data_IF_365024347194
#
_entry.id   IF_365024347194
#
_cell.length_a   1.000
_cell.length_b   1.000
_cell.length_c   1.000
_cell.angle_alpha   90.00
_cell.angle_beta   90.00
_cell.angle_gamma   90.00
#
_symmetry.space_group_name_H-M   'P 1'
#
loop_
_entity.id
_entity.type
_entity.pdbx_description
1 polymer ?
#
# COMPACT_ATOMS: atom_id res chain seq x y z
N UNK A 1 -1.84 -34.08 -2.05
CA UNK A 1 -1.72 -33.33 -2.37
C UNK A 1 -3.05 -32.89 -2.94
N UNK A 2 -3.97 -33.52 -3.45
CA UNK A 2 -5.37 -33.42 -4.01
C UNK A 2 -6.58 -32.69 -3.12
N UNK A 3 -6.18 -32.53 -1.77
CA UNK A 3 -7.04 -31.68 -1.14
C UNK A 3 -7.50 -30.43 -0.96
N UNK A 4 -5.96 -29.89 -1.48
CA UNK A 4 -6.58 -28.07 -1.10
C UNK A 4 -6.72 -27.89 -2.82
N UNK A 5 -6.86 -29.06 -3.71
CA UNK A 5 -7.41 -28.63 -4.94
C UNK A 5 -9.05 -28.94 -4.83
N UNK A 6 -9.88 -29.96 -4.19
CA UNK A 6 -11.07 -30.00 -3.67
C UNK A 6 -11.60 -28.83 -3.54
N UNK A 7 -10.53 -28.43 -2.34
CA UNK A 7 -11.20 -27.10 -1.50
C UNK A 7 -11.04 -26.16 -2.38
N UNK A 8 -10.58 -25.52 -3.60
CA UNK A 8 -10.05 -24.88 -3.83
C UNK A 8 -11.35 -24.77 -5.04
N UNK A 9 -11.78 -25.90 -5.41
CA UNK A 9 -13.24 -26.18 -6.11
C UNK A 9 -13.96 -25.79 -5.63
N UNK A 10 -14.36 -26.26 -4.74
CA UNK A 10 -15.55 -25.59 -3.54
C UNK A 10 -15.87 -24.45 -3.44
N UNK A 11 -14.51 -23.69 -3.12
CA UNK A 11 -14.99 -21.80 -3.28
C UNK A 11 -15.06 -21.49 -3.93
N UNK A 12 -14.43 -21.83 -5.33
CA UNK A 12 -14.83 -21.44 -6.69
C UNK A 12 -16.27 -21.51 -7.00
N UNK A 13 -16.74 -23.02 -6.70
CA UNK A 13 -18.08 -23.24 -6.64
C UNK A 13 -19.40 -22.56 -6.27
N UNK A 14 -18.85 -21.71 -4.83
CA UNK A 14 -19.74 -21.16 -4.01
C UNK A 14 -19.70 -19.87 -4.55
N UNK A 15 -18.41 -19.04 -5.17
CA UNK A 15 -18.25 -17.56 -5.53
C UNK A 15 -19.01 -17.67 -7.36
N UNK A 16 -19.00 -19.02 -8.53
CA UNK A 16 -19.59 -19.01 -9.35
C UNK A 16 -21.18 -18.93 -9.23
N UNK A 17 -21.68 -19.34 -7.95
CA UNK A 17 -23.28 -18.57 -7.48
C UNK A 17 -23.36 -17.72 -7.10
N UNK A 18 -22.86 -16.48 -7.01
CA UNK A 18 -22.92 -15.39 -6.22
C UNK A 18 -22.76 -14.19 -7.45
N UNK A 19 -22.07 -14.53 -8.45
CA UNK A 19 -21.39 -13.82 -9.11
C UNK A 19 -20.53 -14.33 -10.91
N UNK A 20 -21.64 -14.18 -12.26
CA UNK A 20 -20.97 -14.44 -13.44
C UNK A 20 -19.62 -14.47 -13.37
N UNK A 21 -18.90 -15.65 -14.20
CA UNK A 21 -17.42 -15.73 -14.06
C UNK A 21 -16.92 -15.83 -15.63
N UNK A 22 -15.96 -15.60 -16.00
CA UNK A 22 -15.55 -16.13 -17.52
C UNK A 22 -14.48 -17.05 -16.93
N UNK A 23 -14.55 -18.31 -17.82
CA UNK A 23 -13.79 -19.50 -17.78
C UNK A 23 -11.75 -18.86 -17.33
N UNK A 24 -11.92 -17.99 -17.93
CA UNK A 24 -10.34 -17.47 -17.36
C UNK A 24 -10.34 -17.44 -15.91
N UNK A 25 -11.37 -16.26 -15.76
CA UNK A 25 -11.27 -16.13 -13.84
C UNK A 25 -11.23 -17.55 -12.80
N UNK A 26 -12.20 -18.37 -13.73
CA UNK A 26 -12.42 -19.41 -12.35
C UNK A 26 -10.91 -20.07 -12.53
N UNK A 27 -9.93 -20.05 -13.78
CA UNK A 27 -9.18 -21.12 -13.77
C UNK A 27 -8.29 -20.30 -13.16
N UNK A 28 -8.06 -18.90 -13.12
CA UNK A 28 -6.79 -18.05 -12.46
C UNK A 28 -7.29 -18.56 -11.03
N UNK A 29 -8.78 -18.41 -10.48
CA UNK A 29 -9.22 -18.50 -9.10
C UNK A 29 -8.46 -19.60 -8.53
N UNK A 30 -9.02 -20.57 -8.58
CA UNK A 30 -8.74 -21.94 -8.31
C UNK A 30 -6.68 -21.95 -8.63
N UNK A 31 -5.87 -21.47 -9.40
CA UNK A 31 -4.62 -21.34 -9.28
C UNK A 31 -4.12 -20.78 -7.92
N UNK A 32 -4.68 -19.75 -7.99
CA UNK A 32 -4.08 -18.91 -6.69
C UNK A 32 -4.85 -19.29 -5.25
N UNK A 33 -5.84 -20.16 -5.55
CA UNK A 33 -6.40 -20.52 -4.04
C UNK A 33 -5.43 -22.14 -3.35
N UNK A 34 -4.96 -22.59 -4.47
CA UNK A 34 -4.30 -23.72 -4.18
C UNK A 34 -3.14 -23.03 -3.97
N UNK A 35 -2.06 -22.35 -4.56
CA UNK A 35 -1.08 -21.41 -4.00
C UNK A 35 -1.26 -21.12 -2.76
N UNK A 36 -2.65 -20.17 -2.16
CA UNK A 36 -2.91 -19.32 -1.12
C UNK A 36 -2.62 -20.61 0.23
N UNK A 37 -3.41 -21.68 -0.34
CA UNK A 37 -3.87 -22.56 0.67
C UNK A 37 -2.15 -23.17 1.06
N UNK A 38 -2.12 -23.80 0.60
CA UNK A 38 -0.51 -24.29 0.41
C UNK A 38 0.36 -23.14 1.37
N UNK A 39 0.48 -21.96 1.15
CA UNK A 39 0.91 -20.85 1.78
C UNK A 39 1.04 -20.88 2.60
N UNK A 40 -0.47 -20.34 3.02
CA UNK A 40 -0.77 -20.41 4.72
C UNK A 40 -0.49 -21.98 5.54
N UNK A 41 -0.60 -23.32 4.86
CA UNK A 41 -0.77 -24.06 5.64
C UNK A 41 1.17 -24.34 5.73
N UNK A 42 1.61 -24.34 5.02
CA UNK A 42 3.38 -24.08 5.16
C UNK A 42 3.48 -23.34 6.52
N UNK A 43 2.84 -22.45 7.39
CA UNK A 43 3.03 -21.56 8.00
C UNK A 43 3.69 -20.11 8.06
N UNK A 44 4.47 -20.11 6.73
CA UNK A 44 4.88 -18.73 5.83
C UNK A 44 3.72 -18.13 5.68
N UNK A 45 3.45 -17.15 6.52
CA UNK A 45 3.00 -16.17 6.20
C UNK A 45 3.42 -14.99 5.13
N UNK A 46 3.06 -15.26 3.75
CA UNK A 46 3.13 -14.26 3.23
C UNK A 46 3.30 -12.89 3.52
N UNK A 47 4.41 -12.23 4.33
CA UNK A 47 4.33 -10.85 4.49
C UNK A 47 4.19 -9.94 3.59
N UNK A 48 2.46 -9.91 3.32
CA UNK A 48 1.70 -8.98 2.76
C UNK A 48 2.29 -9.23 1.28
N UNK A 49 2.36 -9.80 0.32
CA UNK A 49 2.38 -10.54 -1.12
C UNK A 49 2.38 -9.00 -1.83
N UNK A 50 3.84 -8.24 -1.85
CA UNK A 50 4.34 -7.30 -2.93
C UNK A 50 3.19 -7.60 -3.92
N UNK A 51 2.19 -6.32 -4.39
CA UNK A 51 1.90 -6.54 -5.74
C UNK A 51 3.05 -5.30 -5.96
N UNK A 52 4.40 -5.77 -6.60
CA UNK A 52 5.81 -5.38 -7.20
C UNK A 52 5.34 -5.81 -8.28
N UNK A 53 3.91 -5.56 -9.05
CA UNK A 53 3.90 -6.12 -10.46
C UNK A 53 3.90 -4.35 -11.23
N UNK A 54 5.54 -4.81 -11.72
CA UNK A 54 6.23 -3.57 -12.40
C UNK A 54 5.57 -2.71 -13.33
N UNK A 55 4.45 -1.68 -12.98
CA UNK A 55 3.70 -0.72 -13.67
C UNK A 55 4.75 0.73 -12.93
N UNK A 56 5.61 1.17 -13.71
CA UNK A 56 5.90 2.76 -13.11
C UNK A 56 4.27 3.34 -12.39
N UNK A 57 4.58 2.83 -11.27
CA UNK A 57 3.27 3.72 -10.40
C UNK A 57 3.52 5.18 -10.71
N UNK A 58 2.30 5.41 -11.35
CA UNK A 58 1.95 6.77 -11.35
C UNK A 58 2.47 7.50 -10.05
N UNK A 59 3.56 8.28 -9.76
CA UNK A 59 3.81 8.81 -8.22
C UNK A 59 2.28 9.50 -7.49
N UNK A 60 1.10 9.22 -7.88
CA UNK A 60 -0.28 10.21 -7.28
C UNK A 60 -0.75 8.12 -6.79
N UNK A 61 -0.53 7.19 -7.19
CA UNK A 61 -0.75 6.15 -6.42
C UNK A 61 0.10 5.66 -5.36
N UNK A 62 1.27 6.15 -5.52
CA UNK A 62 2.15 5.66 -4.49
C UNK A 62 2.14 5.79 -3.76
N UNK A 63 1.54 6.78 -3.38
CA UNK A 63 0.73 6.92 -1.85
C UNK A 63 -0.83 5.95 -1.60
N UNK A 64 -0.57 5.11 -0.83
CA UNK A 64 -1.34 4.40 -0.20
C UNK A 64 -2.11 4.96 1.01
N UNK A 65 -2.94 4.16 1.56
CA UNK A 65 -3.85 4.64 2.98
C UNK A 65 -2.91 4.28 3.84
N UNK A 66 -2.15 3.31 4.58
CA UNK A 66 -1.33 2.47 5.34
C UNK A 66 0.60 3.02 5.37
N UNK A 67 1.02 3.47 3.57
CA UNK A 67 2.15 3.13 3.39
C UNK A 67 2.07 3.94 2.00
N UNK A 68 3.70 4.60 1.95
CA UNK A 68 3.82 5.00 0.89
C UNK A 68 5.06 4.79 -0.04
N UNK A 69 5.06 4.17 -0.77
CA UNK A 69 6.36 3.44 -1.57
C UNK A 69 7.53 4.53 -1.87
N UNK A 70 8.28 3.97 -1.96
CA UNK A 70 9.62 5.09 -2.43
C UNK A 70 10.29 4.80 -3.64
N UNK A 71 9.65 5.68 -4.62
CA UNK A 71 10.13 5.52 -6.21
C UNK A 71 11.73 5.17 -6.73
N UNK A 72 12.68 5.46 -5.96
CA UNK A 72 13.90 5.21 -5.89
C UNK A 72 14.10 3.94 -5.46
N UNK A 73 13.28 3.12 -4.37
CA UNK A 73 13.72 2.17 -3.66
C UNK A 73 12.74 0.49 -3.55
N UNK A 74 11.81 0.96 -4.54
CA UNK A 74 10.35 0.24 -4.25
C UNK A 74 10.18 -0.41 -2.82
N UNK A 75 10.65 0.25 -1.74
CA UNK A 75 10.32 -0.07 -0.21
C UNK A 75 8.87 0.42 -0.08
N UNK A 76 8.02 -0.01 0.56
CA UNK A 76 6.69 0.50 1.50
C UNK A 76 7.32 1.14 2.91
N UNK A 77 7.23 2.43 3.02
CA UNK A 77 7.59 3.26 4.58
C UNK A 77 5.81 3.31 4.74
N UNK A 78 5.98 3.76 6.33
CA UNK A 78 5.01 5.11 6.53
C UNK A 78 5.33 6.91 5.96
N UNK A 79 6.39 6.73 6.23
CA UNK A 79 6.96 8.56 5.65
C UNK A 79 8.52 8.07 5.71
N UNK A 80 8.49 8.54 3.89
CA UNK A 80 9.86 8.94 3.37
C UNK A 80 10.22 10.17 3.91
N UNK A 81 11.30 10.02 4.46
CA UNK A 81 11.96 10.95 5.75
C UNK A 81 13.08 11.59 4.60
N UNK A 82 13.63 12.65 5.33
CA UNK A 82 14.78 13.49 5.09
C UNK A 82 15.81 12.73 5.11
N UNK A 83 16.32 12.02 6.14
CA UNK A 83 17.24 11.24 5.63
C UNK A 83 17.36 10.14 5.18
N UNK A 84 16.40 9.71 4.72
CA UNK A 84 16.42 8.29 3.59
C UNK A 84 16.17 8.95 2.29
N UNK A 85 15.78 9.96 1.95
CA UNK A 85 16.24 10.84 0.68
C UNK A 85 17.72 11.20 0.53
N UNK A 86 18.39 11.63 1.87
CA UNK A 86 19.82 12.37 2.36
C UNK A 86 20.78 11.21 1.66
N UNK A 87 20.51 9.77 1.89
CA UNK A 87 20.95 8.64 1.94
C UNK A 87 21.07 8.15 0.38
N UNK A 88 19.69 9.15 -0.49
CA UNK A 88 20.13 8.82 -2.05
C UNK A 88 20.86 9.80 -2.62
N UNK A 89 21.27 10.68 -1.84
CA UNK A 89 21.75 12.17 -2.30
C UNK A 89 20.78 12.79 -2.51
N UNK A 90 19.91 12.98 -2.83
CA UNK A 90 18.15 13.69 -2.89
C UNK A 90 17.96 15.02 -1.97
N UNK A 91 17.29 16.07 -2.26
CA UNK A 91 16.67 16.72 -1.70
C UNK A 91 15.14 16.08 -1.83
N UNK A 92 14.10 16.70 -0.82
CA UNK A 92 13.05 16.38 -0.65
C UNK A 92 12.13 17.18 -2.30
N UNK A 93 12.96 18.40 -2.45
CA UNK A 93 12.28 19.24 -3.39
C UNK A 93 12.31 18.46 -4.93
N UNK A 94 14.02 18.09 -5.18
CA UNK A 94 14.37 17.31 -6.36
C UNK A 94 13.83 15.71 -6.77
N UNK A 95 13.23 15.47 -5.77
CA UNK A 95 12.73 14.32 -5.40
C UNK A 95 11.38 14.15 -6.12
N UNK A 96 11.01 15.61 -5.29
CA UNK A 96 9.14 16.01 -6.15
C UNK A 96 9.53 16.45 -7.02
N UNK A 97 10.67 17.15 -7.84
CA UNK A 97 10.53 17.73 -9.29
C UNK A 97 10.89 16.35 -10.19
N UNK A 98 11.72 15.59 -9.85
CA UNK A 98 12.06 14.31 -9.99
C UNK A 98 10.62 13.19 -10.70
N UNK A 99 9.60 13.29 -9.98
CA UNK A 99 8.49 12.17 -9.62
C UNK A 99 6.90 13.10 -9.78
N UNK A 100 7.51 14.36 -9.99
CA UNK A 100 5.40 14.94 -10.88
C UNK A 100 5.14 15.42 -9.12
N UNK A 101 5.58 15.25 -8.33
CA UNK A 101 4.99 15.30 -7.08
C UNK A 101 4.67 17.03 -6.90
N UNK A 102 3.26 17.58 -6.26
CA UNK A 102 3.35 19.18 -5.68
C UNK A 102 4.06 19.19 -4.76
N UNK A 103 4.79 20.64 -4.98
CA UNK A 103 5.41 21.09 -4.06
C UNK A 103 5.45 20.92 -2.44
N UNK A 104 4.07 21.22 -2.73
CA UNK A 104 3.52 21.49 -0.65
C UNK A 104 2.84 19.56 -0.73
N UNK A 105 3.27 19.05 -1.18
CA UNK A 105 2.49 17.48 -1.09
C UNK A 105 3.45 17.08 0.06
N UNK A 106 2.92 16.28 1.28
CA UNK A 106 3.87 15.55 2.10
C UNK A 106 3.49 14.26 1.54
N UNK A 107 4.93 13.71 1.54
CA UNK A 107 5.62 12.42 1.68
C UNK A 107 5.09 11.37 2.47
N UNK A 108 4.28 11.40 3.13
CA UNK A 108 3.56 11.16 4.61
C UNK A 108 2.37 9.78 3.91
N UNK A 109 2.40 8.79 4.14
CA UNK A 109 1.00 8.17 4.20
C UNK A 109 -0.32 8.88 4.06
N UNK A 110 -1.57 8.48 3.86
CA UNK A 110 -2.76 9.56 4.30
C UNK A 110 -3.34 9.33 6.01
N UNK A 111 -3.34 7.93 6.35
CA UNK A 111 -3.74 7.86 7.70
C UNK A 111 -2.61 8.91 8.68
N UNK A 112 -1.39 8.66 8.08
CA UNK A 112 -0.53 9.95 9.35
C UNK A 112 -0.60 11.03 9.03
N UNK A 113 -0.71 11.78 7.81
CA UNK A 113 -1.56 12.65 7.80
C UNK A 113 -3.09 13.77 8.47
N UNK A 114 -3.62 12.28 8.08
CA UNK A 114 -4.80 12.48 8.75
C UNK A 114 -5.06 12.23 10.56
N UNK A 115 -4.51 11.79 11.21
CA UNK A 115 -3.82 11.42 12.26
C UNK A 115 -3.31 12.78 13.21
N UNK A 116 -2.19 13.75 11.77
CA UNK A 116 -1.48 14.67 12.68
C UNK A 116 -2.58 15.92 12.36
N UNK A 117 -3.23 15.96 11.43
CA UNK A 117 -4.43 17.10 11.10
C UNK A 117 -5.20 17.08 12.31
N UNK A 118 -5.86 15.76 12.68
CA UNK A 118 -6.69 15.61 13.80
C UNK A 118 -5.96 16.10 15.32
N UNK A 119 -4.80 15.59 15.25
CA UNK A 119 -4.17 16.02 16.25
C UNK A 119 -3.97 17.57 16.31
N UNK A 120 -3.37 18.17 15.44
CA UNK A 120 -3.24 19.72 15.46
C UNK A 120 -4.65 20.31 15.82
N UNK A 121 -5.81 20.11 15.74
CA UNK A 121 -7.16 20.76 15.62
C UNK A 121 -7.56 20.45 17.30
N UNK A 122 -7.24 19.25 17.55
CA UNK A 122 -7.31 18.62 18.94
C UNK A 122 -6.91 19.69 19.60
N UNK A 123 -5.40 19.92 19.72
CA UNK A 123 -4.35 20.93 20.48
C UNK A 123 -5.06 22.19 20.53
N UNK A 124 -5.55 22.68 19.29
CA UNK A 124 -6.05 24.06 19.34
C UNK A 124 -4.42 25.17 19.22
N UNK A 125 -3.58 24.36 18.74
CA UNK A 125 -2.00 25.43 18.84
C UNK A 125 -2.21 26.36 18.44
N UNK A 126 -2.84 26.98 17.45
CA UNK A 126 -2.92 28.82 16.93
C UNK A 126 -3.97 29.52 17.79
N UNK A 127 -4.56 28.78 18.63
CA UNK A 127 -5.21 29.43 19.74
C UNK A 127 -4.50 30.07 20.72
N UNK A 128 -3.54 29.29 21.19
CA UNK A 128 -2.47 29.12 22.59
C UNK A 128 -1.38 30.59 21.80
N UNK A 129 -1.29 31.00 20.19
CA UNK A 129 -0.26 31.79 20.02
C UNK A 129 -1.24 33.43 19.87
N UNK A 130 -2.14 33.26 20.54
CA UNK A 130 -3.28 34.55 20.31
C UNK A 130 -3.39 34.86 22.07
N UNK A 131 -2.55 35.59 22.85
CA UNK A 131 -1.56 36.94 22.63
C UNK A 131 -0.88 37.59 23.66
N UNK A 132 0.71 37.77 23.61
CA UNK A 132 0.81 38.20 24.93
C UNK A 132 0.46 39.50 25.23
N UNK A 133 0.07 39.95 25.83
CA UNK A 133 -1.07 41.43 26.39
C UNK A 133 0.70 42.20 26.82
#
# INVERSE_FOLDING_TARGET
>A
MDDYLKEALEIVRAQAKVRVMTAQEIVAMVQNLVVGLKTVMSGVVPAVADDSSGKPLEAKKAVREKSIICMETGKPMKVITKRHLAKLGLTPDEYRAKWGYPKDMPLVCKDLQRARRKKMQDMRLWERRKKPE
#
